data_IF_327063780234
#
_entry.id   IF_327063780234
#
_cell.length_a   1.000
_cell.length_b   1.000
_cell.length_c   1.000
_cell.angle_alpha   90.00
_cell.angle_beta   90.00
_cell.angle_gamma   90.00
#
_symmetry.space_group_name_H-M   'P 1'
#
loop_
_entity.id
_entity.type
_entity.pdbx_description
1 polymer ?
#
# COMPACT_ATOMS: atom_id res chain seq x y z
N UNK A 1 21.33 -5.42 28.03
CA UNK A 1 19.81 -6.26 27.62
C UNK A 1 19.34 -5.76 27.76
N UNK A 2 18.14 -5.89 25.50
CA UNK A 2 17.23 -5.54 25.03
C UNK A 2 17.62 -5.69 23.70
N UNK A 3 17.49 -6.91 23.32
CA UNK A 3 17.55 -7.38 21.67
C UNK A 3 16.27 -6.35 21.25
N UNK A 4 16.22 -6.01 20.30
CA UNK A 4 14.91 -5.40 19.48
C UNK A 4 15.80 -4.67 18.07
N UNK A 5 16.03 -5.20 17.14
CA UNK A 5 16.53 -4.91 15.79
C UNK A 5 16.48 -6.46 14.93
N UNK A 6 15.51 -6.73 15.12
CA UNK A 6 15.20 -7.89 14.32
C UNK A 6 13.60 -8.26 14.16
N UNK A 7 12.44 -7.43 13.77
CA UNK A 7 11.62 -7.40 13.29
C UNK A 7 11.50 -6.61 12.16
N UNK A 8 12.18 -5.52 11.68
CA UNK A 8 12.12 -4.59 11.34
C UNK A 8 12.09 -4.93 9.29
N UNK A 9 12.49 -5.68 9.22
CA UNK A 9 11.99 -6.68 7.94
C UNK A 9 11.06 -6.55 7.37
N UNK A 10 9.86 -6.88 7.99
CA UNK A 10 8.16 -7.46 7.59
C UNK A 10 7.30 -6.65 7.67
N UNK A 11 7.42 -5.35 8.10
CA UNK A 11 6.65 -4.23 8.65
C UNK A 11 7.18 -3.06 7.29
N UNK A 12 7.89 -2.95 6.51
CA UNK A 12 8.61 -2.14 5.98
C UNK A 12 7.53 -1.79 4.06
N UNK A 13 6.36 -2.99 4.05
CA UNK A 13 6.02 -2.88 2.74
C UNK A 13 5.03 -1.40 2.44
N UNK A 14 4.77 -0.82 3.42
CA UNK A 14 4.02 0.24 3.10
C UNK A 14 4.77 0.94 4.07
N UNK A 15 5.70 2.51 3.70
CA UNK A 15 5.50 4.14 3.75
C UNK A 15 7.08 4.30 4.12
N UNK A 16 6.97 5.69 3.10
CA UNK A 16 7.32 6.89 3.55
C UNK A 16 7.63 7.93 2.71
N UNK A 17 6.50 8.58 2.34
CA UNK A 17 6.43 10.05 1.16
C UNK A 17 7.39 11.07 2.28
N UNK A 18 8.53 11.59 1.49
CA UNK A 18 8.86 12.70 1.78
C UNK A 18 8.39 13.57 1.98
N UNK A 19 7.92 13.93 2.98
CA UNK A 19 7.67 15.30 3.35
C UNK A 19 8.33 16.65 3.27
N UNK A 20 8.33 17.68 2.92
CA UNK A 20 8.83 18.95 2.86
C UNK A 20 10.54 19.08 2.51
N UNK A 21 10.81 19.80 1.30
CA UNK A 21 12.10 20.03 1.19
C UNK A 21 11.73 21.53 1.31
N UNK A 22 11.94 22.55 2.38
CA UNK A 22 12.21 23.76 2.37
C UNK A 22 13.37 24.05 1.68
N UNK A 23 13.57 24.66 0.60
CA UNK A 23 14.84 24.85 -0.04
C UNK A 23 15.57 25.93 0.02
N UNK A 24 16.61 26.14 1.20
CA UNK A 24 17.92 27.25 1.03
C UNK A 24 18.48 27.13 2.63
N UNK A 25 19.99 27.17 2.22
CA UNK A 25 21.02 27.39 3.41
C UNK A 25 21.44 26.73 4.51
N UNK A 26 21.97 25.39 4.51
CA UNK A 26 22.62 25.25 5.64
C UNK A 26 22.07 24.65 6.82
N UNK A 27 21.47 24.64 7.07
CA UNK A 27 20.51 23.81 8.16
C UNK A 27 19.25 23.35 7.62
N UNK A 28 19.34 22.00 7.34
CA UNK A 28 18.82 20.96 7.07
C UNK A 28 17.38 21.17 8.29
N UNK A 29 16.45 21.66 7.51
CA UNK A 29 15.29 21.39 7.95
C UNK A 29 14.85 20.10 8.87
N UNK A 30 13.46 19.48 9.86
CA UNK A 30 13.15 18.74 9.65
C UNK A 30 12.26 18.13 8.71
N UNK A 31 12.46 16.76 8.48
CA UNK A 31 11.85 16.21 7.26
C UNK A 31 11.00 15.47 7.97
N UNK A 32 9.44 15.56 7.42
CA UNK A 32 8.33 14.60 8.31
C UNK A 32 8.23 13.81 6.57
N UNK A 33 8.34 12.53 6.28
CA UNK A 33 7.80 11.16 5.65
C UNK A 33 6.48 11.26 6.32
N UNK A 34 5.32 10.95 5.35
CA UNK A 34 3.87 10.99 5.76
C UNK A 34 3.88 9.78 5.02
N UNK A 35 3.50 8.37 5.79
CA UNK A 35 3.00 6.97 5.58
C UNK A 35 1.30 7.01 5.78
N UNK A 36 0.68 6.33 5.23
CA UNK A 36 -0.72 5.56 5.48
C UNK A 36 -0.78 5.28 7.09
N UNK A 37 0.34 4.68 7.32
CA UNK A 37 0.17 3.87 8.92
C UNK A 37 1.07 4.51 9.92
N UNK A 38 2.12 5.07 9.13
CA UNK A 38 3.44 5.35 9.82
C UNK A 38 3.51 7.06 9.58
N UNK A 39 3.71 8.06 10.26
CA UNK A 39 4.44 9.02 9.70
C UNK A 39 5.95 9.39 10.60
N UNK A 40 6.95 9.56 9.99
CA UNK A 40 8.54 9.53 10.41
C UNK A 40 8.79 11.34 10.70
N UNK A 41 9.07 11.17 11.59
CA UNK A 41 9.44 12.81 11.76
C UNK A 41 11.44 12.48 11.91
N UNK A 42 11.77 13.30 11.39
CA UNK A 42 13.52 13.06 11.25
C UNK A 42 13.91 14.81 11.66
N UNK A 43 14.41 14.94 13.18
CA UNK A 43 14.76 15.73 12.97
C UNK A 43 16.82 15.55 12.67
N UNK A 44 17.50 16.76 13.26
CA UNK A 44 19.05 16.59 12.82
C UNK A 44 19.44 15.43 13.83
N UNK A 45 19.13 15.27 14.83
CA UNK A 45 19.37 14.25 15.80
C UNK A 45 19.29 12.50 16.26
N UNK A 46 17.60 12.74 15.52
CA UNK A 46 16.76 11.42 15.78
C UNK A 46 15.99 11.67 15.10
N UNK A 47 15.04 10.41 14.30
CA UNK A 47 14.10 9.55 13.14
C UNK A 47 13.33 9.13 14.83
N UNK A 48 11.72 9.53 14.83
CA UNK A 48 11.05 8.83 15.69
C UNK A 48 9.59 9.26 14.60
N UNK A 49 9.49 7.32 15.00
CA UNK A 49 8.30 6.94 13.76
C UNK A 49 6.98 7.10 14.98
N UNK A 50 6.08 8.00 14.58
CA UNK A 50 4.59 8.22 15.52
C UNK A 50 3.64 7.33 14.56
N UNK A 51 3.52 6.35 14.66
CA UNK A 51 1.62 5.59 14.43
C UNK A 51 0.82 6.72 14.05
N UNK A 52 0.24 7.03 13.06
CA UNK A 52 -0.89 7.70 12.64
C UNK A 52 -1.80 7.89 13.28
N UNK A 53 -2.17 7.26 13.90
CA UNK A 53 -3.50 6.56 14.45
C UNK A 53 -3.55 7.68 15.88
N UNK A 54 -2.61 8.17 15.80
CA UNK A 54 -2.47 9.01 17.57
C UNK A 54 -2.17 10.33 17.37
N UNK A 55 -1.98 11.07 15.88
CA UNK A 55 -2.07 12.36 15.22
C UNK A 55 -4.03 12.35 15.66
N UNK A 56 -4.32 13.78 15.70
CA UNK A 56 -5.93 14.04 15.40
C UNK A 56 -5.77 13.91 14.22
N UNK A 57 -6.35 12.84 13.58
CA UNK A 57 -6.30 12.74 12.15
C UNK A 57 -7.96 13.30 11.78
N UNK A 58 -7.75 13.56 10.75
CA UNK A 58 -9.20 13.50 10.29
C UNK A 58 -9.96 12.41 9.30
N UNK A 59 -11.29 12.02 9.66
CA UNK A 59 -12.00 10.57 9.38
C UNK A 59 -11.80 9.78 8.09
N UNK A 60 -10.69 10.58 6.95
CA UNK A 60 -10.45 10.32 6.05
C UNK A 60 -9.22 9.57 5.74
N UNK A 61 -8.44 9.37 6.31
CA UNK A 61 -7.52 8.63 6.82
C UNK A 61 -7.44 7.61 7.07
N UNK A 62 -8.12 7.29 8.10
CA UNK A 62 -9.01 5.67 8.77
C UNK A 62 -9.53 5.41 7.58
N UNK A 63 -10.69 5.84 6.63
CA UNK A 63 -11.07 5.23 5.25
C UNK A 63 -9.95 5.36 4.52
N UNK A 64 -9.17 5.40 4.38
CA UNK A 64 -8.10 5.11 3.59
C UNK A 64 -6.91 3.80 4.18
N UNK A 65 -7.13 3.80 5.04
CA UNK A 65 -5.99 2.91 5.78
C UNK A 65 -7.17 1.60 5.56
N UNK A 66 -8.53 1.63 5.87
CA UNK A 66 -9.29 0.40 5.73
C UNK A 66 -9.25 -0.21 4.38
N UNK A 67 -9.29 1.10 3.60
CA UNK A 67 -9.84 0.44 1.94
C UNK A 67 -8.10 -0.17 1.67
N UNK A 68 -7.28 0.20 2.24
CA UNK A 68 -5.72 -0.56 1.71
C UNK A 68 -5.42 -1.70 2.29
N UNK A 69 -6.15 -1.98 3.63
CA UNK A 69 -6.82 -3.49 4.23
C UNK A 69 -7.64 -4.25 3.83
N UNK A 70 -8.02 -3.70 3.11
CA UNK A 70 -9.10 -4.62 2.46
C UNK A 70 -8.81 -4.99 0.93
N UNK A 71 -7.80 -4.29 0.31
CA UNK A 71 -7.02 -4.66 -1.01
C UNK A 71 -5.76 -5.37 -0.43
N UNK A 72 -4.99 -5.37 0.45
CA UNK A 72 -4.12 -5.73 0.87
C UNK A 72 -4.56 -7.60 1.59
N UNK A 73 -6.04 -7.46 2.17
CA UNK A 73 -6.39 -8.99 2.68
C UNK A 73 -6.74 -9.86 1.47
N UNK A 74 -7.54 -8.86 0.37
CA UNK A 74 -7.85 -9.47 -0.71
C UNK A 74 -6.77 -10.34 -1.47
N UNK A 75 -5.55 -9.56 -1.87
CA UNK A 75 -4.12 -9.51 -2.32
C UNK A 75 -3.62 -11.35 -1.92
N UNK A 76 -4.34 -11.01 -0.71
CA UNK A 76 -4.03 -12.60 0.55
C UNK A 76 -4.69 -13.45 -0.03
N UNK A 77 -5.82 -13.32 0.25
CA UNK A 77 -6.70 -14.39 -0.72
C UNK A 77 -6.34 -14.64 -2.03
N UNK A 78 -6.58 -13.77 -2.77
CA UNK A 78 -6.15 -14.22 -4.14
C UNK A 78 -4.77 -15.59 -4.07
N UNK A 79 -3.89 -15.02 -3.07
CA UNK A 79 -2.92 -15.66 -3.23
C UNK A 79 -2.55 -17.12 -2.87
N UNK A 80 -3.34 -17.37 -1.74
CA UNK A 80 -3.75 -18.67 -1.01
C UNK A 80 -4.53 -19.53 -1.70
N UNK A 81 -5.39 -18.84 -3.01
CA UNK A 81 -6.63 -19.35 -3.51
C UNK A 81 -5.54 -20.05 -4.99
N UNK A 82 -4.57 -19.05 -5.08
CA UNK A 82 -3.21 -19.40 -6.48
C UNK A 82 -2.53 -20.67 -6.16
N UNK A 83 -2.06 -20.82 -4.97
CA UNK A 83 -0.77 -21.61 -4.43
C UNK A 83 -1.79 -23.23 -4.12
N UNK A 84 -3.16 -22.71 -3.79
CA UNK A 84 -4.02 -24.00 -3.47
C UNK A 84 -4.55 -24.66 -4.98
N UNK A 85 -4.28 -24.03 -6.09
CA UNK A 85 -4.48 -24.43 -7.44
C UNK A 85 -3.60 -26.09 -7.15
N UNK A 86 -3.12 -26.54 -6.74
CA UNK A 86 -2.25 -28.36 -6.69
C UNK A 86 -3.68 -28.95 -6.77
N UNK A 87 -4.94 -28.78 -5.77
CA UNK A 87 -5.77 -29.37 -5.03
C UNK A 87 -6.46 -29.60 -6.27
N UNK A 88 -6.34 -28.31 -7.46
CA UNK A 88 -7.73 -28.36 -8.54
C UNK A 88 -7.59 -29.34 -9.65
N UNK A 89 -6.93 -30.12 -9.36
CA UNK A 89 -6.59 -31.52 -10.17
C UNK A 89 -7.79 -32.40 -9.92
N UNK A 90 -8.25 -32.24 -8.78
CA UNK A 90 -9.76 -33.10 -8.51
C UNK A 90 -10.82 -32.56 -8.19
N UNK A 91 -11.01 -31.16 -8.77
CA UNK A 91 -12.33 -30.43 -8.91
C UNK A 91 -12.59 -30.61 -10.29
N UNK A 92 -14.07 -30.74 -10.22
CA UNK A 92 -14.62 -30.57 -11.51
C UNK A 92 -14.58 -29.84 -12.92
N UNK A 93 -14.38 -29.48 -13.85
CA UNK A 93 -14.09 -28.62 -14.97
C UNK A 93 -14.76 -26.88 -14.54
N UNK A 94 -15.76 -27.44 -14.03
CA UNK A 94 -17.13 -25.81 -13.86
C UNK A 94 -16.70 -25.56 -12.91
N UNK A 95 -16.33 -26.00 -11.72
CA UNK A 95 -15.73 -25.56 -10.42
C UNK A 95 -14.02 -24.85 -10.81
N UNK A 96 -13.66 -25.43 -11.53
CA UNK A 96 -12.29 -24.61 -11.57
C UNK A 96 -12.36 -23.54 -12.23
N UNK A 97 -13.25 -23.17 -13.74
CA UNK A 97 -13.53 -22.10 -14.39
C UNK A 97 -14.26 -20.95 -13.05
N UNK A 98 -15.07 -21.62 -12.85
CA UNK A 98 -15.89 -20.32 -11.43
C UNK A 98 -15.23 -19.62 -11.12
N UNK A 99 -14.00 -20.80 -10.11
CA UNK A 99 -12.95 -20.04 -9.14
C UNK A 99 -11.73 -19.27 -9.91
N UNK A 100 -11.59 -19.66 -11.08
CA UNK A 100 -10.52 -18.73 -11.53
C UNK A 100 -11.26 -17.42 -11.99
N UNK A 101 -12.52 -17.50 -12.29
CA UNK A 101 -13.00 -15.96 -12.37
C UNK A 101 -13.54 -15.18 -11.09
N UNK A 102 -13.81 -15.92 -10.06
CA UNK A 102 -13.16 -15.45 -8.93
C UNK A 102 -12.34 -14.71 -8.25
N UNK A 103 -11.46 -15.98 -8.53
CA UNK A 103 -9.88 -15.33 -8.18
C UNK A 103 -9.64 -13.85 -9.11
N UNK A 104 -10.12 -13.77 -10.35
CA UNK A 104 -9.47 -12.29 -11.40
C UNK A 104 -10.34 -11.47 -10.94
N UNK A 105 -11.87 -11.24 -9.99
CA UNK A 105 -12.58 -10.71 -9.90
C UNK A 105 -12.20 -10.07 -8.51
N UNK A 106 -11.48 -11.08 -7.64
CA UNK A 106 -11.22 -10.48 -6.48
C UNK A 106 -9.25 -9.72 -6.67
N UNK A 107 -8.96 -9.99 -7.60
CA UNK A 107 -7.82 -8.94 -7.97
C UNK A 107 -8.38 -8.04 -8.66
N UNK A 108 -9.34 -8.02 -9.32
CA UNK A 108 -9.58 -6.48 -9.86
C UNK A 108 -9.99 -5.71 -8.60
N UNK A 109 -10.82 -6.23 -7.39
CA UNK A 109 -11.58 -5.58 -6.57
C UNK A 109 -10.03 -4.97 -5.76
N UNK A 110 -8.95 -5.63 -5.68
CA UNK A 110 -7.65 -5.53 -5.27
C UNK A 110 -7.37 -4.47 -5.53
N UNK A 111 -6.56 -4.32 -6.56
CA UNK A 111 -6.11 -3.70 -7.59
C UNK A 111 -7.05 -1.93 -7.93
N UNK A 112 -8.45 -2.04 -7.68
CA UNK A 112 -9.14 -0.83 -7.88
C UNK A 112 -9.24 -0.42 -6.43
N UNK A 113 -8.90 -1.07 -5.15
CA UNK A 113 -9.19 -0.47 -3.83
C UNK A 113 -7.89 0.41 -3.10
N UNK A 114 -6.74 -0.32 -3.89
CA UNK A 114 -5.15 -0.41 -3.17
C UNK A 114 -5.39 1.05 -4.20
N UNK A 115 -5.26 0.96 -5.44
CA UNK A 115 -4.96 2.05 -6.64
C UNK A 115 -5.65 3.57 -5.73
N UNK A 116 -7.16 3.34 -5.42
CA UNK A 116 -8.16 4.77 -5.00
C UNK A 116 -7.14 5.17 -3.83
N UNK A 117 -6.91 4.14 -2.89
CA UNK A 117 -6.64 4.37 -1.75
C UNK A 117 -5.52 5.66 -1.74
N UNK A 118 -4.36 4.73 -2.90
CA UNK A 118 -3.07 5.78 -3.39
C UNK A 118 -3.45 7.35 -3.79
N UNK A 119 -4.59 7.11 -4.75
CA UNK A 119 -5.02 8.53 -5.50
C UNK A 119 -5.60 9.29 -4.28
N UNK A 120 -6.62 8.85 -3.58
CA UNK A 120 -6.89 9.89 -2.73
C UNK A 120 -6.42 10.62 -1.54
N UNK A 121 -5.29 9.09 -1.17
CA UNK A 121 -4.71 10.00 -0.13
C UNK A 121 -3.38 11.04 -0.91
N UNK A 122 -3.10 10.94 -1.74
CA UNK A 122 -2.13 11.61 -2.76
C UNK A 122 -3.30 13.60 -2.99
N UNK A 123 -4.37 13.21 -3.17
CA UNK A 123 -5.46 14.49 -3.50
C UNK A 123 -5.64 15.24 -2.35
N UNK A 124 -5.82 14.46 -0.81
CA UNK A 124 -5.69 14.94 0.09
C UNK A 124 -4.83 15.75 0.35
N UNK A 125 -3.55 14.77 0.39
CA UNK A 125 -2.09 15.50 0.93
C UNK A 125 -2.14 17.07 -0.24
N UNK A 126 -2.04 17.03 -1.60
CA UNK A 126 -2.31 18.47 -2.62
C UNK A 126 -3.71 19.41 -2.35
N UNK A 127 -4.47 19.03 -2.01
CA UNK A 127 -5.74 20.27 -0.80
C UNK A 127 -4.75 20.49 0.24
N UNK A 128 -4.28 19.93 1.02
CA UNK A 128 -3.65 20.38 2.55
C UNK A 128 -2.77 21.20 2.30
N UNK A 129 -1.87 21.26 1.33
CA UNK A 129 -0.80 21.67 1.05
C UNK A 129 -0.82 22.40 -0.16
N UNK A 130 -1.12 23.41 -0.73
CA UNK A 130 -0.53 23.36 -2.32
C UNK A 130 0.61 24.37 -2.54
N UNK A 131 0.97 24.71 -1.85
CA UNK A 131 2.00 25.85 -1.89
C UNK A 131 2.91 24.67 -1.83
N UNK A 132 3.43 23.39 -1.78
CA UNK A 132 4.70 22.58 -1.94
C UNK A 132 3.98 21.36 -2.11
N UNK A 133 4.16 20.86 -3.68
CA UNK A 133 3.79 19.61 -4.28
C UNK A 133 4.69 18.13 -3.60
N UNK A 134 3.73 17.03 -3.12
CA UNK A 134 4.44 16.21 -2.48
C UNK A 134 5.36 15.49 -3.70
N UNK A 135 5.84 14.83 -3.18
CA UNK A 135 7.56 13.97 -3.68
C UNK A 135 6.69 12.66 -3.24
N UNK A 136 6.42 11.64 -4.62
CA UNK A 136 6.33 10.38 -4.39
C UNK A 136 7.24 9.67 -3.72
N UNK A 137 6.84 8.72 -2.82
CA UNK A 137 7.81 8.13 -2.03
C UNK A 137 8.14 6.78 -3.31
N UNK A 138 9.38 6.18 -3.10
CA UNK A 138 9.55 4.67 -3.51
C UNK A 138 8.75 3.78 -3.89
N UNK A 139 8.19 3.61 -2.53
CA UNK A 139 7.10 2.89 -2.06
C UNK A 139 5.36 2.73 -2.49
N UNK A 140 5.59 3.92 -3.06
CA UNK A 140 4.58 4.46 -3.59
C UNK A 140 4.73 3.79 -4.88
N UNK A 141 6.02 3.87 -5.60
CA UNK A 141 6.37 3.64 -7.26
C UNK A 141 6.24 1.79 -7.10
N UNK A 142 6.97 1.25 -6.40
CA UNK A 142 6.79 -0.39 -6.06
C UNK A 142 5.27 -0.69 -5.45
N UNK A 143 4.22 -0.08 -4.81
CA UNK A 143 2.94 -0.37 -5.24
C UNK A 143 2.03 0.12 -6.24
N UNK A 144 2.63 0.69 -7.22
CA UNK A 144 1.79 1.06 -8.70
C UNK A 144 2.58 -0.22 -9.38
N UNK A 145 3.53 -0.26 -9.04
CA UNK A 145 4.53 -1.50 -10.20
C UNK A 145 4.06 -2.91 -9.83
N UNK A 146 3.65 -3.01 -8.44
CA UNK A 146 2.61 -4.38 -8.05
C UNK A 146 1.25 -4.28 -8.20
N UNK A 147 0.45 -3.28 -8.46
CA UNK A 147 -0.77 -2.84 -9.22
C UNK A 147 -0.81 -3.56 -10.78
N UNK A 148 -0.06 -2.90 -11.29
CA UNK A 148 0.60 -3.15 -13.02
C UNK A 148 0.47 -5.04 -12.93
N UNK A 149 1.34 -5.51 -12.04
CA UNK A 149 1.60 -6.68 -12.48
C UNK A 149 0.30 -7.39 -11.94
N UNK A 150 -0.15 -7.45 -10.79
CA UNK A 150 -1.46 -7.88 -10.42
C UNK A 150 -2.73 -7.68 -11.62
N UNK A 151 -2.49 -6.60 -12.20
CA UNK A 151 -3.51 -6.68 -13.04
C UNK A 151 -3.48 -7.16 -14.75
N UNK A 152 -2.24 -7.34 -14.89
CA UNK A 152 -1.68 -8.00 -16.02
C UNK A 152 -2.00 -9.78 -15.51
N UNK A 153 -2.09 -9.84 -14.30
CA UNK A 153 -2.41 -11.02 -13.46
C UNK A 153 -3.87 -11.94 -13.91
N UNK A 154 -4.61 -10.69 -13.53
CA UNK A 154 -6.25 -10.59 -13.32
C UNK A 154 -6.74 -10.88 -15.11
N UNK A 155 -6.31 -9.95 -15.46
CA UNK A 155 -5.89 -10.20 -17.19
C UNK A 155 -6.11 -10.98 -18.00
N UNK A 156 -4.63 -12.15 -17.60
CA UNK A 156 -4.52 -12.91 -18.44
C UNK A 156 -4.88 -14.55 -17.67
N UNK A 157 -5.82 -14.76 -16.77
CA UNK A 157 -6.50 -15.24 -15.89
C UNK A 157 -7.96 -15.44 -16.50
N UNK A 158 -8.41 -13.98 -17.22
CA UNK A 158 -9.85 -13.90 -17.45
C UNK A 158 -9.51 -14.63 -18.84
N UNK A 159 -8.50 -14.28 -19.84
CA UNK A 159 -7.96 -15.29 -21.39
C UNK A 159 -7.98 -16.30 -21.08
N UNK A 160 -7.74 -17.20 -19.83
CA UNK A 160 -6.97 -18.81 -19.99
C UNK A 160 -8.53 -19.24 -19.15
N UNK A 161 -9.26 -18.80 -18.69
CA UNK A 161 -10.95 -19.12 -17.84
C UNK A 161 -11.84 -19.08 -18.90
#
# INVERSE_FOLDING_TARGET
METRFSDDALLRTFDLVPGYQTNRTSRLPPHSFYGLWWVKFCDYLRCQIIPAFYAEEPAWYHVMQFLSLTGWAGMMITMVMLISKRLDMYLPPTFRTNRLLTVSSLCLLSVSAISTSIIMFYAKLDESSPKQTPQMSWSTELAGAACIFELIAALLLLTVS
#
